data_IF_914178859616
#
_entry.id   IF_914178859616
#
_cell.length_a   1.000
_cell.length_b   1.000
_cell.length_c   1.000
_cell.angle_alpha   90.00
_cell.angle_beta   90.00
_cell.angle_gamma   90.00
#
_symmetry.space_group_name_H-M   'P 1'
#
loop_
_entity.id
_entity.type
_entity.pdbx_description
1 polymer ?
#
# COMPACT_ATOMS: atom_id res chain seq x y z
N UNK A 1 8.03 10.54 -2.42
CA UNK A 1 6.85 9.35 -2.38
C UNK A 1 6.72 8.68 -1.42
N UNK A 2 6.00 8.61 -1.19
CA UNK A 2 5.84 8.64 0.49
C UNK A 2 4.28 8.18 1.19
N UNK A 3 3.91 6.78 1.54
CA UNK A 3 2.55 6.89 2.47
C UNK A 3 2.98 7.60 3.79
N UNK A 4 1.49 8.15 3.67
CA UNK A 4 1.71 9.22 5.60
C UNK A 4 0.35 8.97 6.51
N UNK A 5 0.69 8.64 7.81
CA UNK A 5 1.60 7.87 8.01
C UNK A 5 2.07 6.16 6.78
N UNK A 6 3.08 5.92 7.28
CA UNK A 6 4.08 4.80 6.53
C UNK A 6 3.93 3.55 7.80
N UNK A 7 3.48 3.76 8.74
CA UNK A 7 3.05 2.79 9.80
C UNK A 7 1.89 3.11 10.97
N UNK A 8 1.55 2.21 11.27
CA UNK A 8 0.16 2.40 12.05
C UNK A 8 -0.36 1.45 12.74
N UNK A 9 -1.97 1.34 13.39
CA UNK A 9 -2.23 0.03 14.27
C UNK A 9 -3.16 0.51 14.12
N UNK A 10 -4.54 -0.32 13.57
CA UNK A 10 -5.59 -0.82 13.70
C UNK A 10 -6.39 -1.69 13.75
N UNK A 11 -7.68 -1.77 14.63
CA UNK A 11 -8.30 -2.39 15.45
C UNK A 11 -9.13 -3.56 14.19
N UNK A 12 -9.93 -4.72 14.61
CA UNK A 12 -10.66 -4.81 13.99
C UNK A 12 -12.01 -4.88 14.08
N UNK A 13 -11.94 -4.33 12.84
CA UNK A 13 -13.24 -3.49 12.52
C UNK A 13 -13.09 -1.95 11.82
N UNK A 14 -11.81 -1.39 12.23
CA UNK A 14 -11.52 -0.55 11.38
C UNK A 14 -11.87 -0.51 9.93
N UNK A 15 -11.58 0.87 9.10
CA UNK A 15 -10.87 0.98 7.97
C UNK A 15 -9.81 1.62 7.34
N UNK A 16 -8.78 1.27 6.73
CA UNK A 16 -8.05 1.80 6.36
C UNK A 16 -8.17 2.59 5.02
N UNK A 17 -8.33 4.24 5.13
CA UNK A 17 -8.25 4.54 3.78
C UNK A 17 -7.56 5.53 3.23
N UNK A 18 -6.87 5.25 2.13
CA UNK A 18 -5.59 5.75 1.49
C UNK A 18 -6.51 6.62 0.46
N UNK A 19 -6.20 8.01 0.76
CA UNK A 19 -6.20 8.92 0.13
C UNK A 19 -4.92 9.35 -0.92
N UNK A 20 -5.55 9.62 -2.38
CA UNK A 20 -4.50 9.23 -3.54
C UNK A 20 -3.79 11.17 -3.51
N UNK A 21 -3.15 11.59 -2.96
CA UNK A 21 -2.57 12.94 -2.63
C UNK A 21 -1.22 13.07 -3.87
N UNK A 22 -1.05 13.12 -4.88
CA UNK A 22 0.06 12.74 -5.80
C UNK A 22 0.31 13.85 -6.81
N UNK A 23 -0.71 14.78 -6.47
CA UNK A 23 0.09 16.20 -7.16
C UNK A 23 0.21 16.73 -9.02
N UNK A 24 1.39 15.94 -8.80
CA UNK A 24 1.60 15.08 -10.33
C UNK A 24 2.45 13.79 -10.48
N UNK A 25 1.35 13.21 -11.10
CA UNK A 25 1.91 11.37 -11.41
C UNK A 25 0.90 10.80 -10.49
N UNK A 26 0.78 9.27 -11.39
CA UNK A 26 -0.53 8.55 -10.56
C UNK A 26 0.49 8.06 -9.26
N UNK A 27 -0.56 6.79 -8.45
CA UNK A 27 -0.21 6.41 -7.14
C UNK A 27 -1.07 5.09 -7.37
N UNK A 28 -0.57 4.19 -6.55
CA UNK A 28 -1.24 2.63 -6.31
C UNK A 28 -1.38 2.07 -5.01
N UNK A 29 -1.98 1.81 -4.38
CA UNK A 29 -1.60 0.76 -2.52
C UNK A 29 -1.81 -0.50 -3.41
N UNK A 30 -1.14 -1.41 -3.47
CA UNK A 30 -1.03 -3.02 -3.11
C UNK A 30 -0.38 -3.44 -1.59
N UNK A 31 -0.76 -5.30 -1.59
CA UNK A 31 -0.87 -5.83 -0.89
C UNK A 31 0.49 -6.27 -0.70
N UNK A 32 1.50 -7.16 0.31
CA UNK A 32 2.26 -7.85 -0.12
C UNK A 32 2.56 -8.88 1.06
N UNK A 33 3.76 -9.52 1.20
CA UNK A 33 4.40 -9.97 2.23
C UNK A 33 5.68 -9.31 2.53
N UNK A 34 6.37 -9.60 4.02
CA UNK A 34 7.18 -9.02 4.79
C UNK A 34 8.74 -9.56 4.09
N UNK A 35 8.54 -10.30 3.16
CA UNK A 35 9.31 -11.19 2.71
C UNK A 35 9.26 -11.12 1.16
N UNK A 36 8.42 -10.47 0.49
CA UNK A 36 8.17 -9.76 -0.66
C UNK A 36 7.98 -8.71 -1.27
N UNK A 37 8.67 -7.88 -0.69
CA UNK A 37 8.03 -6.63 -1.09
C UNK A 37 7.77 -6.17 -2.77
N UNK A 38 6.97 -5.29 -2.52
CA UNK A 38 6.60 -4.31 -4.22
C UNK A 38 6.14 -6.27 -4.84
N UNK A 39 5.85 -7.29 -4.55
CA UNK A 39 5.16 -8.10 -5.21
C UNK A 39 3.84 -8.43 -4.53
N UNK A 40 2.36 -8.56 -4.70
CA UNK A 40 1.30 -8.93 -4.68
C UNK A 40 1.33 -10.27 -4.09
N UNK A 41 0.67 -10.23 -2.68
CA UNK A 41 0.61 -11.31 -2.21
C UNK A 41 -0.60 -12.04 -2.54
N UNK A 42 -1.33 -13.40 -2.37
CA UNK A 42 -2.07 -13.89 -3.16
C UNK A 42 -3.42 -13.87 -1.94
N UNK A 43 -4.55 -13.07 -2.76
CA UNK A 43 -5.89 -12.77 -2.06
C UNK A 43 -5.53 -11.48 -1.13
N UNK A 44 -4.83 -10.54 -1.82
CA UNK A 44 -3.95 -9.32 -0.83
C UNK A 44 -5.42 -8.48 -1.56
N UNK A 45 -4.98 -6.79 -1.57
CA UNK A 45 -5.88 -5.97 -2.02
C UNK A 45 -5.59 -5.09 -3.27
N UNK A 46 -5.75 -4.42 -4.14
CA UNK A 46 -4.75 -3.65 -5.04
C UNK A 46 -6.26 -2.73 -5.50
N UNK A 47 -5.56 -1.27 -5.60
CA UNK A 47 -6.60 -0.27 -5.80
C UNK A 47 -6.76 -0.21 -6.83
N UNK A 48 -6.12 -0.60 -7.87
CA UNK A 48 -5.51 0.40 -9.42
C UNK A 48 -4.53 1.16 -9.50
N UNK A 49 -4.42 1.68 -10.72
CA UNK A 49 -3.47 2.70 -10.96
C UNK A 49 -4.47 4.45 -10.83
N UNK A 50 -4.49 4.99 -10.03
CA UNK A 50 -5.02 6.30 -9.53
C UNK A 50 -4.41 7.38 -10.19
N UNK A 51 -4.93 7.81 -11.14
CA UNK A 51 -4.58 9.35 -11.45
C UNK A 51 -3.94 10.22 -10.92
N UNK A 52 -3.40 11.49 -11.09
CA UNK A 52 -2.42 12.88 -10.63
C UNK A 52 -4.04 13.41 -9.65
N UNK A 53 -3.93 13.67 -8.45
CA UNK A 53 -4.92 14.52 -7.94
C UNK A 53 -3.89 14.89 -6.96
N UNK A 54 -5.21 16.00 -6.35
CA UNK A 54 -4.50 17.60 -6.05
C UNK A 54 -5.38 17.54 -4.69
N UNK A 55 -6.45 16.87 -4.96
CA UNK A 55 -7.73 17.37 -3.64
C UNK A 55 -7.77 15.78 -3.09
N UNK A 56 -7.22 14.56 -3.37
CA UNK A 56 -7.52 13.79 -2.93
C UNK A 56 -8.70 12.99 -2.33
N UNK A 57 -9.84 13.25 -3.48
CA UNK A 57 -10.96 13.35 -3.64
C UNK A 57 -10.97 11.69 -4.04
N UNK A 58 -10.88 10.87 -4.67
CA UNK A 58 -10.22 9.91 -4.93
C UNK A 58 -9.84 8.81 -3.76
N UNK A 59 -10.70 7.77 -2.86
CA UNK A 59 -9.72 7.24 -1.51
C UNK A 59 -10.07 5.82 -2.24
N UNK A 60 -9.58 3.97 -1.25
CA UNK A 60 -9.67 3.32 -1.10
C UNK A 60 -9.63 3.04 0.00
N UNK A 61 -10.53 1.58 0.02
CA UNK A 61 -11.26 1.53 1.65
C UNK A 61 -10.68 0.00 1.79
N UNK A 62 -9.82 -0.28 2.71
CA UNK A 62 -9.83 -1.39 2.76
C UNK A 62 -10.42 -1.85 4.10
N UNK A 63 -11.01 -2.86 4.66
CA UNK A 63 -11.69 -3.25 5.78
C UNK A 63 -10.61 -4.15 6.87
N UNK A 64 -10.40 -3.61 8.32
CA UNK A 64 -9.02 -4.59 8.80
C UNK A 64 -10.18 -5.64 9.84
N UNK A 65 -9.75 -7.19 8.60
CA UNK A 65 -10.65 -7.91 9.77
C UNK A 65 -9.74 -9.34 10.69
N UNK A 66 -8.72 -8.83 10.31
CA UNK A 66 -7.80 -9.59 11.62
C UNK A 66 -6.48 -8.29 11.75
N UNK A 67 -5.94 -8.52 13.02
CA UNK A 67 -4.73 -8.12 13.65
C UNK A 67 -3.65 -8.22 12.85
N UNK A 68 -3.56 -9.33 11.93
CA UNK A 68 -2.32 -9.60 11.20
C UNK A 68 -1.69 -8.26 10.74
N UNK A 69 -0.52 -8.08 10.69
CA UNK A 69 0.67 -7.28 9.69
C UNK A 69 -0.10 -7.13 8.88
N UNK A 70 -0.42 -6.04 7.68
CA UNK A 70 -0.53 -5.67 6.12
C UNK A 70 0.49 -5.13 5.91
N UNK A 71 1.27 -5.09 4.83
CA UNK A 71 2.55 -4.82 4.11
C UNK A 71 1.87 -4.27 3.10
N UNK A 72 1.96 -3.40 2.92
CA UNK A 72 1.53 -2.46 1.38
C UNK A 72 2.76 -1.61 1.03
N UNK A 73 2.58 -1.24 -0.55
CA UNK A 73 3.13 -0.49 -1.40
C UNK A 73 2.51 0.09 -2.02
N UNK A 74 3.12 0.58 -2.84
CA UNK A 74 2.98 1.87 -4.62
C UNK A 74 4.03 0.68 -5.47
N UNK A 75 2.87 0.02 -6.53
CA UNK A 75 3.02 -0.92 -7.60
C UNK A 75 3.21 0.26 -8.60
N UNK A 76 3.37 1.46 -9.01
CA UNK A 76 3.77 2.20 -9.82
C UNK A 76 5.03 2.37 -10.10
N UNK A 77 5.57 1.54 -11.48
CA UNK A 77 7.07 1.82 -11.62
C UNK A 77 8.22 1.82 -10.72
N UNK A 78 8.86 2.53 -10.62
CA UNK A 78 9.65 2.65 -9.54
C UNK A 78 9.61 2.51 -7.96
N UNK A 79 8.37 3.42 -7.56
CA UNK A 79 7.85 4.01 -6.03
C UNK A 79 7.48 3.02 -5.33
N UNK A 80 7.50 1.92 -4.96
CA UNK A 80 8.13 0.78 -3.83
C UNK A 80 9.70 0.97 -3.66
N UNK A 81 11.03 0.54 -4.64
CA UNK A 81 12.00 0.45 -5.01
C UNK A 81 12.21 1.57 -4.32
N UNK A 82 11.65 3.08 -4.44
CA UNK A 82 12.19 3.99 -4.06
C UNK A 82 11.52 4.15 -2.04
N UNK A 83 10.99 4.01 -1.78
CA UNK A 83 10.68 3.56 -0.60
C UNK A 83 8.97 3.76 -0.21
N UNK A 84 8.16 3.44 -1.41
CA UNK A 84 6.88 4.19 -1.51
C UNK A 84 5.77 2.68 -0.99
N UNK A 85 6.56 2.47 0.48
CA UNK A 85 5.66 1.62 1.35
C UNK A 85 4.89 2.01 2.69
N UNK A 86 4.11 1.01 3.23
CA UNK A 86 3.95 0.96 4.41
C UNK A 86 3.61 -0.15 5.15
N UNK A 87 2.95 -0.06 6.63
CA UNK A 87 2.28 -1.36 7.51
C UNK A 87 1.49 -1.07 8.43
N UNK A 88 0.86 -1.49 8.27
CA UNK A 88 -0.36 -2.02 9.46
C UNK A 88 -0.04 -2.48 10.46
N UNK A 89 -0.29 -2.79 11.90
CA UNK A 89 0.37 -3.47 12.96
C UNK A 89 1.66 -4.33 13.05
N UNK A 90 2.34 -3.17 12.09
CA UNK A 90 3.81 -4.41 12.86
C UNK A 90 4.03 -5.32 13.86
N UNK A 91 4.65 -6.20 13.19
CA UNK A 91 5.01 -7.60 14.39
C UNK A 91 6.49 -7.34 14.96
N UNK A 92 6.86 -7.63 16.16
CA UNK A 92 7.75 -7.16 17.11
C UNK A 92 8.79 -7.82 16.14
N UNK A 93 10.03 -6.98 15.82
CA UNK A 93 11.25 -7.37 15.17
C UNK A 93 11.41 -6.55 13.60
N UNK A 94 10.12 -7.00 12.81
CA UNK A 94 9.79 -6.53 11.91
C UNK A 94 9.69 -4.74 11.51
N UNK A 95 10.66 -4.11 10.91
CA UNK A 95 10.47 -2.27 10.29
C UNK A 95 9.62 -2.30 9.35
N UNK A 96 8.94 -1.23 8.97
CA UNK A 96 9.16 -0.17 7.74
C UNK A 96 10.45 -0.04 7.35
N UNK A 97 11.60 0.13 7.74
CA UNK A 97 12.78 0.73 7.36
C UNK A 97 13.17 -0.99 6.51
N UNK A 98 13.45 -1.93 7.63
CA UNK A 98 13.68 -2.81 6.87
C UNK A 98 13.32 -3.60 5.71
N UNK A 99 11.47 -3.54 5.48
CA UNK A 99 10.71 -3.34 4.12
C UNK A 99 11.44 -2.65 2.94
N UNK A 100 11.49 -1.58 3.72
CA UNK A 100 11.79 -0.83 2.36
C UNK A 100 13.18 -0.83 1.90
N UNK A 101 14.25 -1.64 2.80
CA UNK A 101 15.31 -1.80 2.03
C UNK A 101 15.50 -2.76 1.44
N UNK A 102 14.65 -3.93 1.92
CA UNK A 102 14.31 -5.29 0.91
C UNK A 102 14.03 -5.23 -0.07
N UNK A 103 13.33 -3.86 -0.66
CA UNK A 103 12.23 -3.37 -1.72
C UNK A 103 13.27 -2.60 -2.74
N UNK A 104 14.62 -1.74 -2.08
CA UNK A 104 15.29 -1.11 -3.16
C UNK A 104 16.08 -2.63 -4.06
N UNK A 105 16.17 -3.44 -3.82
CA UNK A 105 16.11 -4.82 -4.44
C UNK A 105 15.66 -5.28 -5.85
N UNK A 106 14.34 -4.84 -5.56
CA UNK A 106 12.99 -5.47 -6.22
C UNK A 106 13.25 -4.96 -7.75
N UNK A 107 13.52 -5.85 -8.94
CA UNK A 107 13.76 -5.58 -10.09
C UNK A 107 12.48 -5.07 -10.48
N UNK A 108 11.21 -5.24 -10.31
CA UNK A 108 10.25 -4.48 -11.00
C UNK A 108 8.79 -5.00 -9.79
N UNK A 109 8.43 -4.01 -9.76
CA UNK A 109 6.98 -3.85 -8.76
C UNK A 109 6.14 -4.52 -9.77
N UNK A 110 4.73 -5.04 -8.89
CA UNK A 110 3.94 -5.70 -9.67
C UNK A 110 2.73 -5.44 -9.08
N UNK A 111 1.03 -5.85 -9.44
CA UNK A 111 0.19 -5.85 -8.88
C UNK A 111 -1.16 -6.34 -8.86
N UNK A 112 -1.75 -7.24 -8.70
CA UNK A 112 -3.47 -7.85 -9.12
C UNK A 112 -3.78 -7.36 -10.27
N UNK A 113 -4.13 -8.19 -10.84
CA UNK A 113 -4.57 -7.76 -12.41
C UNK A 113 -5.80 -6.77 -12.54
N UNK A 114 -6.39 -6.29 -11.33
CA UNK A 114 -7.71 -5.49 -11.25
C UNK A 114 -7.99 -5.56 -9.66
N UNK A 115 -9.04 -4.12 -9.78
CA UNK A 115 -9.11 -3.77 -8.49
C UNK A 115 -9.68 -4.88 -7.74
N UNK A 116 -9.44 -4.98 -6.30
CA UNK A 116 -9.76 -5.96 -5.50
C UNK A 116 -9.47 -5.68 -4.04
N UNK A 117 -9.93 -6.71 -3.06
CA UNK A 117 -9.63 -6.34 -1.68
C UNK A 117 -9.88 -5.30 -1.02
N UNK A 118 -10.37 -3.81 -1.39
CA UNK A 118 -11.35 -2.96 -0.83
C UNK A 118 -12.32 -2.39 -1.89
N UNK A 119 -12.55 -0.76 -1.53
CA UNK A 119 -13.35 -0.37 -2.72
C UNK A 119 -12.73 1.05 -3.18
N UNK A 120 -12.56 1.56 -4.17
CA UNK A 120 -12.38 2.63 -4.51
C UNK A 120 -13.75 3.52 -4.51
N UNK A 121 -13.58 4.63 -4.00
CA UNK A 121 -14.83 5.48 -3.94
C UNK A 121 -14.14 7.20 -4.33
N UNK A 122 -15.06 7.82 -4.70
CA UNK A 122 -14.88 9.35 -5.18
C UNK A 122 -15.77 9.92 -4.42
N UNK A 123 -15.17 11.01 -3.26
CA UNK A 123 -16.29 12.33 -2.84
C UNK A 123 -16.28 13.39 -3.86
#
# INVERSE_FOLDING_TARGET
LSFSPNSLTAAVGDTLEFHFYSGSGGHSVASSTFENPCVPNTGGFFSGYQAADTTGDTTFVVNVTSTDPIWFYCSLSSHCQSGMAGVVNPPAGESITDYQNAAMSVKRASALASVTGGILTSI
#
